data_IF_156459431019
#
_entry.id   IF_156459431019
#
_cell.length_a   1.000
_cell.length_b   1.000
_cell.length_c   1.000
_cell.angle_alpha   90.00
_cell.angle_beta   90.00
_cell.angle_gamma   90.00
#
_symmetry.space_group_name_H-M   'P 1'
#
loop_
_entity.id
_entity.type
_entity.pdbx_description
1 polymer ?
#
# COMPACT_ATOMS: atom_id res chain seq x y z
N UNK A 1 -15.49 -34.44 14.70
CA UNK A 1 -16.06 -35.73 15.40
C UNK A 1 -16.79 -35.33 16.76
N UNK A 2 -17.70 -35.58 17.12
CA UNK A 2 -18.42 -35.13 18.52
C UNK A 2 -17.66 -36.47 19.68
N UNK A 3 -17.38 -37.26 19.17
CA UNK A 3 -16.25 -38.71 20.03
C UNK A 3 -17.51 -40.09 20.73
N UNK A 4 -18.50 -39.75 19.94
CA UNK A 4 -19.41 -41.19 20.55
C UNK A 4 -19.54 -42.27 20.37
N UNK A 5 -19.13 -42.90 21.24
CA UNK A 5 -18.76 -44.58 21.24
C UNK A 5 -20.24 -45.66 21.32
N UNK A 6 -19.97 -46.70 20.63
CA UNK A 6 -20.73 -47.77 21.02
C UNK A 6 -20.72 -47.56 22.29
N UNK A 7 -22.14 -48.15 23.10
CA UNK A 7 -23.19 -47.48 24.43
C UNK A 7 -23.12 -46.52 24.69
N UNK A 8 -22.43 -45.50 24.17
CA UNK A 8 -22.80 -44.11 24.64
C UNK A 8 -24.80 -43.75 24.76
N UNK A 9 -25.01 -43.42 25.80
CA UNK A 9 -26.16 -42.99 25.86
C UNK A 9 -26.78 -41.69 25.66
N UNK A 10 -27.42 -41.43 25.16
CA UNK A 10 -27.78 -40.19 24.74
C UNK A 10 -29.50 -39.87 25.06
N UNK A 11 -29.95 -38.57 25.49
CA UNK A 11 -30.95 -38.10 26.21
C UNK A 11 -31.64 -37.14 25.35
N UNK A 12 -32.44 -37.10 24.60
CA UNK A 12 -33.41 -35.99 24.17
C UNK A 12 -34.16 -35.56 24.85
N UNK A 13 -34.14 -34.01 24.93
CA UNK A 13 -35.42 -33.38 25.22
C UNK A 13 -35.60 -31.92 24.98
N UNK A 14 -37.03 -32.00 24.09
CA UNK A 14 -37.62 -30.70 24.17
C UNK A 14 -37.35 -29.42 24.91
N UNK A 15 -37.27 -28.39 24.36
CA UNK A 15 -36.53 -27.31 24.65
C UNK A 15 -37.32 -25.69 24.03
N UNK A 16 -38.24 -25.85 24.89
CA UNK A 16 -38.96 -23.98 24.28
C UNK A 16 -38.33 -22.82 23.64
N UNK A 17 -37.36 -22.93 24.49
CA UNK A 17 -36.51 -21.77 24.42
C UNK A 17 -35.34 -21.85 23.40
N UNK A 18 -35.26 -22.89 22.35
CA UNK A 18 -34.48 -23.60 21.40
C UNK A 18 -34.47 -22.70 20.35
N UNK A 19 -35.54 -22.34 20.06
CA UNK A 19 -36.43 -21.55 18.75
C UNK A 19 -35.35 -19.72 18.81
N UNK A 20 -35.73 -19.56 20.25
CA UNK A 20 -34.83 -17.66 20.72
C UNK A 20 -33.25 -18.06 20.40
N UNK A 21 -32.68 -19.57 20.97
CA UNK A 21 -31.51 -19.30 21.12
C UNK A 21 -31.00 -19.49 19.67
N UNK A 22 -31.77 -20.23 18.70
CA UNK A 22 -30.86 -20.64 16.96
C UNK A 22 -31.48 -18.92 16.74
N UNK A 23 -32.96 -18.17 16.68
CA UNK A 23 -32.43 -16.98 16.18
C UNK A 23 -31.10 -16.26 16.72
N UNK A 24 -31.35 -16.17 17.67
CA UNK A 24 -29.95 -14.86 18.15
C UNK A 24 -28.51 -15.64 18.10
N UNK A 25 -28.25 -17.24 17.16
CA UNK A 25 -27.44 -18.10 16.88
C UNK A 25 -26.72 -17.36 15.40
N UNK A 26 -28.20 -17.76 14.66
CA UNK A 26 -27.77 -17.64 13.36
C UNK A 26 -28.22 -15.90 12.95
N UNK A 27 -28.39 -14.90 13.93
CA UNK A 27 -27.98 -13.41 13.56
C UNK A 27 -26.18 -13.03 13.77
N UNK A 28 -25.95 -13.99 15.13
CA UNK A 28 -24.46 -13.83 15.23
C UNK A 28 -23.54 -14.20 14.40
N UNK A 29 -23.71 -15.68 13.78
CA UNK A 29 -23.47 -16.56 12.36
C UNK A 29 -23.12 -14.89 11.48
N UNK A 30 -24.42 -14.49 11.25
CA UNK A 30 -24.89 -13.77 10.63
C UNK A 30 -23.80 -12.14 10.08
N UNK A 31 -23.82 -11.81 11.14
CA UNK A 31 -22.49 -10.78 11.63
C UNK A 31 -20.98 -11.25 11.08
N UNK A 32 -20.51 -12.33 11.45
CA UNK A 32 -19.08 -13.17 11.23
C UNK A 32 -19.17 -13.20 9.95
N UNK A 33 -20.11 -13.65 9.35
CA UNK A 33 -19.83 -13.99 7.74
C UNK A 33 -19.64 -12.53 7.09
N UNK A 34 -20.59 -11.58 7.68
CA UNK A 34 -20.57 -10.20 7.03
C UNK A 34 -19.08 -9.53 6.83
N UNK A 35 -18.55 -9.11 7.86
CA UNK A 35 -17.09 -9.18 8.76
C UNK A 35 -16.09 -9.91 7.81
N UNK A 36 -16.33 -11.26 7.68
CA UNK A 36 -15.13 -11.97 6.88
C UNK A 36 -15.90 -11.86 5.48
N UNK A 37 -16.47 -11.59 4.80
CA UNK A 37 -17.08 -10.98 3.93
C UNK A 37 -16.24 -9.84 3.10
N UNK A 38 -16.23 -8.47 4.10
CA UNK A 38 -15.89 -7.52 3.90
C UNK A 38 -13.75 -7.50 3.97
N UNK A 39 -13.69 -8.44 4.80
CA UNK A 39 -11.76 -8.58 5.11
C UNK A 39 -11.20 -9.05 4.02
N UNK A 40 -12.18 -10.29 3.35
CA UNK A 40 -12.20 -11.09 2.02
C UNK A 40 -11.74 -9.76 1.20
N UNK A 41 -12.95 -9.10 0.53
CA UNK A 41 -12.85 -7.88 -0.29
C UNK A 41 -11.64 -7.18 -0.17
N UNK A 42 -11.32 -6.93 0.77
CA UNK A 42 -10.55 -5.64 1.33
C UNK A 42 -9.11 -6.91 0.62
N UNK A 43 -8.44 -7.62 1.04
CA UNK A 43 -7.71 -8.49 0.86
C UNK A 43 -7.41 -8.86 -0.54
N UNK A 44 -8.79 -8.74 -1.24
CA UNK A 44 -8.54 -9.55 -2.81
C UNK A 44 -8.06 -7.71 -3.56
N UNK A 45 -8.43 -6.74 -3.09
CA UNK A 45 -8.32 -5.75 -3.81
C UNK A 45 -6.67 -4.95 -3.72
N UNK A 46 -6.37 -5.56 -1.96
CA UNK A 46 -4.78 -5.91 -1.40
C UNK A 46 -3.47 -6.72 -2.37
N UNK A 47 -4.29 -7.55 -2.95
CA UNK A 47 -3.25 -8.64 -3.14
C UNK A 47 -3.12 -7.77 -5.44
N UNK A 48 -4.34 -7.31 -5.47
CA UNK A 48 -3.67 -6.52 -6.91
C UNK A 48 -2.58 -5.15 -6.25
N UNK A 49 -3.57 -4.14 -5.66
CA UNK A 49 -1.92 -3.59 -4.79
C UNK A 49 -0.60 -4.03 -4.94
N UNK A 50 -1.19 -4.83 -3.71
CA UNK A 50 1.14 -5.71 -3.64
C UNK A 50 1.26 -5.90 -4.87
N UNK A 51 0.70 -6.38 -6.14
CA UNK A 51 1.42 -6.55 -7.28
C UNK A 51 2.02 -5.45 -8.10
N UNK A 52 1.29 -4.30 -7.57
CA UNK A 52 1.35 -3.14 -8.60
C UNK A 52 2.87 -2.33 -8.05
N UNK A 53 2.73 -2.70 -6.63
CA UNK A 53 3.95 -2.22 -5.58
C UNK A 53 5.02 -3.29 -6.06
N UNK A 54 5.18 -4.31 -6.50
CA UNK A 54 6.16 -5.32 -6.48
C UNK A 54 6.89 -4.63 -8.41
N UNK A 55 5.89 -4.15 -8.82
CA UNK A 55 5.97 -3.79 -10.22
C UNK A 55 6.91 -2.65 -10.51
N UNK A 56 5.97 -1.81 -9.37
CA UNK A 56 7.36 -0.14 -9.01
C UNK A 56 8.50 -1.08 -8.30
N UNK A 57 8.56 -1.71 -7.74
CA UNK A 57 10.05 -1.93 -6.73
C UNK A 57 10.88 -2.24 -7.91
N UNK A 58 10.35 -3.39 -8.83
CA UNK A 58 11.38 -4.20 -9.74
C UNK A 58 11.52 -3.30 -10.86
N UNK A 59 10.60 -2.05 -11.14
CA UNK A 59 11.05 -0.84 -12.35
C UNK A 59 12.00 0.28 -11.63
N UNK A 60 12.00 0.37 -10.43
CA UNK A 60 12.88 1.10 -9.96
C UNK A 60 14.39 0.38 -9.47
N UNK A 61 14.15 -0.70 -8.93
CA UNK A 61 15.68 -1.49 -8.46
C UNK A 61 16.08 -1.47 -10.62
N UNK A 62 15.91 -2.06 -11.48
CA UNK A 62 16.02 -1.94 -13.03
C UNK A 62 16.21 -0.59 -13.47
N UNK A 63 16.79 1.09 -12.52
CA UNK A 63 17.19 2.48 -12.63
C UNK A 63 16.13 3.02 -13.55
N UNK A 64 14.80 2.18 -13.89
CA UNK A 64 13.74 2.95 -13.90
C UNK A 64 13.04 4.22 -13.46
N UNK A 65 12.97 5.84 -13.99
CA UNK A 65 12.23 6.41 -13.31
C UNK A 65 10.73 6.28 -13.32
N UNK A 66 10.06 6.32 -12.06
CA UNK A 66 8.59 6.03 -12.05
C UNK A 66 7.80 7.31 -11.75
N UNK A 67 7.36 8.25 -12.41
CA UNK A 67 6.67 9.33 -11.86
C UNK A 67 6.02 9.28 -10.58
N UNK A 68 6.45 10.20 -9.49
CA UNK A 68 5.99 10.73 -8.18
C UNK A 68 4.41 10.48 -7.97
N UNK A 69 4.03 10.70 -9.19
CA UNK A 69 2.33 10.76 -8.24
C UNK A 69 1.50 9.52 -9.27
N UNK A 70 2.04 7.97 -9.61
CA UNK A 70 1.87 6.69 -9.47
C UNK A 70 2.43 6.06 -7.76
N UNK A 71 3.44 6.45 -7.12
CA UNK A 71 3.94 6.10 -6.35
C UNK A 71 2.75 6.95 -5.08
N UNK A 72 2.57 7.76 -5.22
CA UNK A 72 1.51 8.36 -4.24
C UNK A 72 0.46 8.16 -4.39
N UNK A 73 -0.35 7.75 -5.41
CA UNK A 73 -1.26 7.50 -5.98
C UNK A 73 -1.79 5.98 -5.37
N UNK A 74 -0.41 5.20 -5.55
CA UNK A 74 -0.71 3.71 -4.77
C UNK A 74 -0.92 3.52 -3.34
N UNK A 75 0.04 5.01 -2.80
CA UNK A 75 0.26 4.65 -1.12
C UNK A 75 -1.56 5.45 -0.68
N UNK A 76 -2.15 6.37 -1.31
CA UNK A 76 -3.63 6.82 -1.60
C UNK A 76 -4.25 5.33 -1.42
N UNK A 77 -4.03 4.76 -2.32
CA UNK A 77 -4.69 3.39 -2.63
C UNK A 77 -5.10 2.33 -1.89
N UNK A 78 -3.57 2.47 -1.19
CA UNK A 78 -3.51 1.48 0.09
C UNK A 78 -4.41 2.17 1.02
N UNK A 79 -3.77 3.42 1.76
CA UNK A 79 -4.92 3.71 3.00
C UNK A 79 -6.19 4.06 2.62
N UNK A 80 -7.04 4.04 1.63
CA UNK A 80 -8.31 3.70 1.42
C UNK A 80 -8.81 2.43 2.17
N UNK A 81 -7.47 1.36 1.44
CA UNK A 81 -8.12 -0.48 1.87
C UNK A 81 -8.01 -0.64 3.58
N UNK A 82 -6.85 0.59 3.93
CA UNK A 82 -6.90 0.37 5.74
C UNK A 82 -8.20 1.35 6.19
N UNK A 83 -8.63 2.03 5.89
CA UNK A 83 -9.69 2.95 6.30
C UNK A 83 -10.96 2.33 6.42
N UNK A 84 -11.22 1.41 4.86
CA UNK A 84 -12.26 0.29 4.80
C UNK A 84 -12.35 -0.97 5.78
N UNK A 85 -10.61 -1.23 6.05
CA UNK A 85 -10.52 -2.54 6.91
C UNK A 85 -10.63 -2.53 8.27
N UNK A 86 -10.17 -0.73 8.93
CA UNK A 86 -10.57 -0.15 10.20
C UNK A 86 -12.20 -0.30 10.53
N UNK A 87 -12.97 0.26 9.64
CA UNK A 87 -14.32 0.03 9.85
C UNK A 87 -14.90 -0.96 10.11
N UNK A 88 -14.18 -2.46 9.71
CA UNK A 88 -15.08 -3.55 9.48
C UNK A 88 -14.96 -4.06 11.61
N UNK A 89 -16.18 -4.23 11.76
CA UNK A 89 -16.56 -4.93 12.83
C UNK A 89 -16.37 -6.30 13.20
N UNK A 90 -14.81 -6.70 13.90
CA UNK A 90 -14.69 -8.01 13.77
C UNK A 90 -15.00 -8.64 14.96
N UNK A 91 -15.25 -10.11 15.22
CA UNK A 91 -15.21 -10.81 16.13
C UNK A 91 -14.81 -12.14 15.79
N UNK A 92 -13.92 -12.76 17.13
CA UNK A 92 -13.16 -14.12 17.45
C UNK A 92 -12.63 -13.80 16.04
N UNK A 93 -12.75 -15.23 15.41
CA UNK A 93 -11.43 -15.56 14.25
C UNK A 93 -11.15 -14.16 12.76
N UNK A 94 -11.97 -13.39 12.54
CA UNK A 94 -12.59 -12.34 11.55
C UNK A 94 -10.97 -11.37 12.45
N UNK A 95 -11.16 -11.06 13.79
CA UNK A 95 -10.16 -10.20 14.38
C UNK A 95 -8.57 -10.43 13.89
N UNK A 96 -8.33 -11.97 13.91
CA UNK A 96 -6.82 -13.01 13.37
C UNK A 96 -6.36 -11.90 12.02
N UNK A 97 -7.76 -12.60 11.13
CA UNK A 97 -7.92 -12.06 9.88
C UNK A 97 -7.57 -10.52 9.38
N UNK A 98 -8.62 -9.38 10.36
CA UNK A 98 -8.73 -8.00 10.17
C UNK A 98 -7.10 -7.69 10.16
N UNK A 99 -6.79 -8.14 11.14
CA UNK A 99 -5.16 -8.02 11.88
C UNK A 99 -3.80 -7.93 10.70
N UNK A 100 -4.28 -9.40 10.32
CA UNK A 100 -3.18 -9.80 9.14
C UNK A 100 -2.96 -8.89 7.64
N UNK A 101 -4.17 -8.33 7.34
CA UNK A 101 -4.36 -7.54 6.45
C UNK A 101 -3.85 -6.14 6.33
N UNK A 102 -4.37 -5.59 8.23
CA UNK A 102 -3.52 -4.27 8.34
C UNK A 102 -2.19 -4.09 8.41
N UNK A 103 -1.58 -5.48 8.54
CA UNK A 103 0.06 -5.55 8.70
C UNK A 103 0.16 -5.83 7.15
N UNK A 104 -0.24 -6.26 6.32
CA UNK A 104 0.30 -6.20 4.90
C UNK A 104 -0.22 -4.68 4.13
N UNK A 105 -1.45 -4.13 4.04
CA UNK A 105 -1.62 -2.69 3.91
C UNK A 105 -0.17 -1.38 4.18
N UNK A 106 0.12 -2.18 5.92
CA UNK A 106 1.14 -0.97 6.30
C UNK A 106 2.64 -1.65 5.84
N UNK A 107 2.65 -2.45 5.57
CA UNK A 107 4.38 -3.01 4.91
C UNK A 107 4.09 -2.55 3.35
N UNK A 108 3.13 -2.76 2.49
CA UNK A 108 3.16 -1.91 1.35
C UNK A 108 3.65 -0.82 1.50
N UNK A 109 2.76 0.14 2.01
CA UNK A 109 2.72 1.77 2.24
C UNK A 109 4.48 2.36 2.92
N UNK A 110 5.13 1.43 3.43
CA UNK A 110 6.42 1.35 4.17
C UNK A 110 7.80 0.99 3.05
N UNK A 111 6.95 -0.07 1.82
CA UNK A 111 7.73 -0.38 0.81
C UNK A 111 7.31 0.96 -0.31
N UNK A 112 6.62 1.70 -0.28
CA UNK A 112 5.99 2.63 -1.19
C UNK A 112 6.73 3.83 -0.91
N UNK A 113 6.85 3.97 0.54
CA UNK A 113 7.64 5.54 0.53
C UNK A 113 9.43 5.40 0.56
N UNK A 114 9.64 4.17 0.88
CA UNK A 114 11.45 3.69 0.81
C UNK A 114 11.48 4.21 -1.04
N UNK A 115 10.91 3.19 -1.79
CA UNK A 115 10.76 3.57 -3.05
C UNK A 115 10.44 4.91 -3.61
N UNK A 116 9.81 5.79 -2.73
CA UNK A 116 9.47 7.11 -3.18
C UNK A 116 10.82 8.04 -3.39
N UNK A 117 11.48 7.99 -2.19
CA UNK A 117 12.69 7.95 -1.83
C UNK A 117 14.14 7.82 -2.50
N UNK A 118 14.19 6.84 -2.71
CA UNK A 118 14.67 5.83 -3.67
C UNK A 118 14.99 6.38 -5.27
N UNK A 119 13.74 6.33 -5.78
CA UNK A 119 12.96 6.61 -7.02
C UNK A 119 13.83 7.97 -7.11
N UNK A 120 13.25 8.95 -6.00
CA UNK A 120 14.01 10.86 -6.36
C UNK A 120 15.42 10.41 -6.80
N UNK A 121 16.22 9.99 -6.03
CA UNK A 121 17.68 9.57 -6.40
C UNK A 121 18.14 9.11 -7.45
N UNK A 122 17.12 8.39 -8.06
CA UNK A 122 17.71 7.38 -9.21
C UNK A 122 17.93 8.85 -10.60
N UNK A 123 19.04 8.86 -10.70
CA UNK A 123 19.97 9.75 -12.24
C UNK A 123 18.99 9.07 -13.21
N UNK A 124 18.44 10.17 -14.11
CA UNK A 124 17.90 9.44 -15.43
C UNK A 124 19.41 8.44 -16.10
N UNK A 125 18.76 7.28 -15.89
CA UNK A 125 20.56 6.89 -17.09
C UNK A 125 20.55 7.20 -18.85
N UNK A 126 20.49 8.12 -19.16
CA UNK A 126 21.03 8.98 -20.42
C UNK A 126 21.31 10.65 -20.10
N UNK A 127 22.25 10.50 -19.34
CA UNK A 127 23.07 12.14 -19.55
C UNK A 127 23.29 12.30 -21.23
N UNK A 128 21.90 12.65 -22.24
CA UNK A 128 22.13 13.47 -23.25
C UNK A 128 23.05 14.89 -22.54
N UNK A 129 24.30 14.31 -22.50
CA UNK A 129 25.29 15.85 -22.28
C UNK A 129 24.58 16.57 -23.58
N UNK A 130 23.86 17.17 -23.42
CA UNK A 130 23.87 19.03 -24.03
C UNK A 130 24.73 19.54 -23.95
N UNK A 131 25.73 19.47 -24.38
CA UNK A 131 27.00 20.26 -24.06
C UNK A 131 26.54 21.80 -24.50
N UNK A 132 26.17 22.58 -23.41
CA UNK A 132 25.76 23.46 -23.71
C UNK A 132 27.71 24.46 -23.60
N UNK A 133 28.15 24.37 -24.29
CA UNK A 133 29.36 25.16 -24.71
C UNK A 133 29.51 26.20 -24.65
N UNK A 134 29.33 26.73 -23.36
CA UNK A 134 29.40 28.57 -23.59
C UNK A 134 30.65 28.92 -24.14
N UNK A 135 31.35 29.25 -25.04
CA UNK A 135 32.79 29.17 -24.94
C UNK A 135 33.21 30.20 -23.96
N UNK A 136 34.45 30.35 -23.08
CA UNK A 136 35.14 31.26 -22.56
C UNK A 136 35.62 32.77 -23.69
N UNK A 137 34.12 33.77 -23.52
CA UNK A 137 34.80 34.97 -24.19
C UNK A 137 35.44 35.79 -22.83
N UNK A 138 36.51 35.25 -22.90
CA UNK A 138 37.71 35.97 -22.02
C UNK A 138 37.70 37.40 -23.28
N UNK A 139 37.37 38.62 -22.46
CA UNK A 139 37.45 39.93 -23.07
C UNK A 139 38.73 40.42 -22.62
N UNK A 140 39.69 40.16 -23.74
CA UNK A 140 40.87 40.44 -24.00
C UNK A 140 40.96 41.68 -24.41
N UNK A 141 41.52 42.68 -23.24
CA UNK A 141 41.89 44.21 -23.14
C UNK A 141 42.07 44.91 -24.43
N UNK A 142 41.26 45.50 -25.35
CA UNK A 142 42.26 46.62 -26.10
C UNK A 142 42.77 47.84 -25.45
N UNK A 143 44.13 47.59 -25.33
CA UNK A 143 45.32 48.58 -24.92
C UNK A 143 44.63 49.88 -25.27
N UNK A 144 45.18 50.82 -24.58
CA UNK A 144 45.71 51.91 -24.69
C UNK A 144 44.75 52.82 -25.52
N UNK A 145 43.73 53.51 -24.88
CA UNK A 145 43.60 54.97 -25.76
C UNK A 145 44.56 56.40 -25.29
N UNK A 146 45.56 57.06 -25.76
CA UNK A 146 45.97 58.06 -25.44
C UNK A 146 45.15 59.54 -25.79
N UNK A 147 45.41 60.70 -25.19
CA UNK A 147 44.75 61.61 -25.31
C UNK A 147 43.28 61.99 -24.33
N UNK A 148 43.74 63.46 -23.88
CA UNK A 148 44.68 64.01 -23.44
C UNK A 148 43.65 65.27 -22.05
N UNK A 149 45.05 65.48 -21.49
CA UNK A 149 44.61 66.46 -20.24
C UNK A 149 43.88 67.93 -20.80
N UNK A 150 42.90 68.38 -20.35
CA UNK A 150 42.27 69.78 -20.45
C UNK A 150 41.66 70.01 -18.48
N UNK A 151 42.44 71.38 -18.44
CA UNK A 151 42.29 72.35 -17.21
C UNK A 151 41.08 72.31 -16.31
#
# INVERSE_FOLDING_TARGET
MCGVKDRSKLVLMEDPASIERRFIQIRRNAKIQTAQRAINHVSMELDKLTDQVSAIEKSISNGAKVPEVQITTLIDMLMRQAVKLDDVAAEGDAVAQKHLQGKRVHRCVETLETLKISNGRAKVGGDVIVRTLWEKIDPSHPAMAPWEIFE
#
